data_IF_454233158332
#
_entry.id   IF_454233158332
#
_cell.length_a   1.000
_cell.length_b   1.000
_cell.length_c   1.000
_cell.angle_alpha   90.00
_cell.angle_beta   90.00
_cell.angle_gamma   90.00
#
_symmetry.space_group_name_H-M   'P 1'
#
loop_
_entity.id
_entity.type
_entity.pdbx_description
1 polymer ?
#
# COMPACT_ATOMS: atom_id res chain seq x y z
N UNK A 1 -14.86 -11.10 23.36
CA UNK A 1 -13.91 -11.81 23.92
C UNK A 1 -12.90 -11.30 23.34
N UNK A 2 -11.97 -10.86 22.34
CA UNK A 2 -11.12 -10.31 22.18
C UNK A 2 -10.96 -8.66 23.37
N UNK A 3 -11.91 -8.17 23.33
CA UNK A 3 -12.33 -6.82 23.81
C UNK A 3 -11.45 -6.86 25.39
N UNK A 4 -12.20 -7.85 25.91
CA UNK A 4 -11.84 -8.20 27.19
C UNK A 4 -10.98 -8.96 27.69
N UNK A 5 -10.08 -8.99 26.84
CA UNK A 5 -8.82 -9.89 26.87
C UNK A 5 -7.92 -8.63 26.61
N UNK A 6 -8.16 -7.44 26.30
CA UNK A 6 -7.29 -6.38 26.13
C UNK A 6 -7.22 -5.41 27.58
N UNK A 7 -8.05 -5.87 28.36
CA UNK A 7 -8.73 -5.21 29.85
C UNK A 7 -7.86 -5.49 30.46
N UNK A 8 -7.00 -5.34 31.78
CA UNK A 8 -5.97 -5.51 32.67
C UNK A 8 -7.17 -6.40 33.40
N UNK A 9 -6.58 -7.25 34.26
CA UNK A 9 -7.18 -8.59 35.10
C UNK A 9 -7.15 -7.30 36.14
N UNK A 10 -8.89 -7.71 36.44
CA UNK A 10 -9.36 -7.36 38.01
C UNK A 10 -10.05 -6.23 37.44
N UNK A 11 -10.29 -5.28 36.15
CA UNK A 11 -11.28 -4.56 35.79
C UNK A 11 -12.24 -5.16 35.42
N UNK A 12 -13.75 -4.55 35.44
CA UNK A 12 -14.75 -4.58 34.82
C UNK A 12 -14.67 -4.93 33.44
N UNK A 13 -14.95 -6.47 33.05
CA UNK A 13 -15.07 -6.89 31.58
C UNK A 13 -13.63 -7.04 30.91
N UNK A 14 -12.74 -7.58 32.07
CA UNK A 14 -11.46 -8.73 32.10
C UNK A 14 -11.95 -9.95 32.00
N UNK A 15 -11.45 -10.30 31.20
CA UNK A 15 -11.30 -12.41 31.04
C UNK A 15 -10.95 -13.03 32.14
N UNK A 16 -11.74 -13.88 32.99
CA UNK A 16 -11.03 -14.67 33.92
C UNK A 16 -9.21 -14.91 33.60
N UNK A 17 -8.71 -15.51 34.50
CA UNK A 17 -7.43 -16.11 34.62
C UNK A 17 -7.00 -17.46 33.34
N UNK A 18 -7.91 -18.06 33.87
CA UNK A 18 -8.74 -19.79 33.64
C UNK A 18 -9.17 -19.42 32.31
N UNK A 19 -9.91 -18.57 31.65
CA UNK A 19 -10.60 -18.60 30.61
C UNK A 19 -9.94 -18.35 29.38
N UNK A 20 -8.74 -17.32 29.83
CA UNK A 20 -8.01 -16.72 29.32
C UNK A 20 -7.38 -18.08 28.94
N UNK A 21 -6.25 -19.01 30.13
CA UNK A 21 -5.17 -19.92 29.64
C UNK A 21 -6.11 -20.94 28.80
N UNK A 22 -7.75 -21.52 28.55
CA UNK A 22 -8.14 -21.92 28.23
C UNK A 22 -8.07 -21.31 26.52
N UNK A 23 -8.16 -20.00 26.40
CA UNK A 23 -8.50 -20.24 24.80
C UNK A 23 -6.95 -19.82 24.44
N UNK A 24 -5.83 -19.85 25.13
CA UNK A 24 -4.43 -19.65 24.96
C UNK A 24 -4.36 -21.11 24.17
N UNK A 25 -4.55 -22.07 24.88
CA UNK A 25 -4.26 -23.76 24.56
C UNK A 25 -5.28 -24.37 23.37
N UNK A 26 -5.94 -23.23 23.19
CA UNK A 26 -6.97 -23.87 21.66
C UNK A 26 -6.30 -23.30 20.50
N UNK A 27 -5.78 -22.22 20.70
CA UNK A 27 -5.12 -21.20 19.86
C UNK A 27 -4.06 -20.18 20.54
N UNK A 28 -2.78 -20.58 20.68
CA UNK A 28 -2.12 -19.20 21.14
C UNK A 28 -1.81 -17.75 20.35
N UNK A 29 -2.14 -17.72 19.36
CA UNK A 29 -2.73 -16.63 18.49
C UNK A 29 -4.19 -16.07 18.69
N UNK A 30 -5.29 -16.81 19.59
CA UNK A 30 -5.98 -16.10 19.64
C UNK A 30 -6.84 -14.53 20.00
N UNK A 31 -5.75 -13.64 20.63
CA UNK A 31 -5.74 -12.26 21.12
C UNK A 31 -4.25 -11.78 20.78
N UNK A 32 -4.05 -11.85 19.82
CA UNK A 32 -2.43 -11.07 19.01
C UNK A 32 -2.90 -9.66 18.73
N UNK A 33 -1.36 -8.84 19.24
CA UNK A 33 -1.48 -7.87 18.77
C UNK A 33 -1.65 -6.66 17.78
N UNK A 34 -1.81 -7.72 16.69
CA UNK A 34 -1.62 -7.24 15.44
C UNK A 34 -3.11 -6.76 14.66
N UNK A 35 -3.53 -6.07 13.64
CA UNK A 35 -4.51 -5.62 13.63
C UNK A 35 -5.54 -6.98 13.19
N UNK A 36 -6.99 -7.26 13.41
CA UNK A 36 -8.03 -8.26 12.94
C UNK A 36 -8.08 -8.23 11.38
N UNK A 37 -7.10 -7.07 10.68
CA UNK A 37 -7.28 -7.83 8.81
C UNK A 37 -5.93 -8.70 8.54
N UNK A 38 -5.14 -8.72 9.45
CA UNK A 38 -3.70 -9.33 9.33
C UNK A 38 -4.31 -11.10 9.77
N UNK A 39 -5.06 -11.18 10.89
CA UNK A 39 -5.28 -12.71 11.09
C UNK A 39 -6.26 -12.89 10.55
N UNK A 40 -7.31 -12.27 9.67
CA UNK A 40 -7.90 -12.67 8.90
C UNK A 40 -7.65 -13.36 7.27
N UNK A 41 -6.36 -12.39 7.02
CA UNK A 41 -5.35 -13.10 5.98
C UNK A 41 -4.72 -14.00 6.19
N UNK A 42 -3.94 -14.14 6.91
CA UNK A 42 -3.39 -15.26 7.42
C UNK A 42 -4.29 -16.86 7.41
N UNK A 43 -5.29 -16.51 8.37
CA UNK A 43 -6.10 -17.60 8.35
C UNK A 43 -7.15 -17.76 7.08
N UNK A 44 -6.96 -17.34 6.16
CA UNK A 44 -7.07 -17.73 4.64
C UNK A 44 -5.69 -18.17 3.99
N UNK A 45 -4.67 -17.70 4.47
CA UNK A 45 -3.41 -18.45 3.34
C UNK A 45 -3.29 -19.75 4.55
N UNK A 46 -3.16 -20.02 5.54
CA UNK A 46 -3.30 -21.18 5.92
C UNK A 46 -4.87 -21.99 6.27
N UNK A 47 -5.85 -21.61 5.77
CA UNK A 47 -6.46 -22.56 5.04
C UNK A 47 -6.17 -23.05 3.21
N UNK A 48 -6.17 -22.30 2.62
CA UNK A 48 -5.14 -22.43 1.48
C UNK A 48 -4.32 -23.51 1.49
N UNK A 49 -3.16 -23.73 2.27
CA UNK A 49 -2.27 -24.31 2.69
C UNK A 49 -2.46 -25.77 3.07
N UNK A 50 -3.98 -25.99 4.09
CA UNK A 50 -4.21 -26.80 4.56
C UNK A 50 -4.66 -27.52 3.74
N UNK A 51 -5.69 -26.97 2.40
CA UNK A 51 -6.85 -27.79 1.37
C UNK A 51 -5.23 -28.18 0.51
N UNK A 52 -4.45 -27.74 0.52
CA UNK A 52 -3.53 -28.25 -0.53
C UNK A 52 -2.33 -28.94 0.00
N UNK A 53 -2.94 -29.33 1.16
CA UNK A 53 -1.67 -30.56 2.00
C UNK A 53 -0.06 -30.17 1.90
N UNK A 54 -0.12 -28.67 2.32
CA UNK A 54 1.34 -27.97 2.49
C UNK A 54 1.91 -27.58 1.23
N UNK A 55 1.17 -27.78 0.31
CA UNK A 55 2.39 -27.98 -1.17
C UNK A 55 1.37 -26.47 -1.97
N UNK A 56 1.88 -25.32 -1.38
CA UNK A 56 1.64 -23.93 -1.55
C UNK A 56 3.30 -23.43 -2.08
N UNK A 57 3.42 -23.21 -3.47
CA UNK A 57 4.45 -22.24 -3.99
C UNK A 57 3.54 -20.63 -3.66
N UNK A 58 4.49 -20.55 -2.55
CA UNK A 58 3.89 -19.18 -2.19
C UNK A 58 4.81 -17.98 -2.90
N UNK A 59 6.19 -18.48 -3.71
CA UNK A 59 7.10 -17.25 -4.48
C UNK A 59 6.37 -17.02 -5.86
N UNK A 60 5.90 -17.94 -6.53
CA UNK A 60 5.04 -18.06 -7.75
C UNK A 60 3.48 -18.01 -7.63
N UNK A 61 2.73 -17.62 -6.74
CA UNK A 61 1.29 -17.00 -6.34
C UNK A 61 1.71 -15.81 -7.04
N UNK A 62 0.25 -15.35 -8.28
CA UNK A 62 0.16 -14.35 -8.77
C UNK A 62 -0.54 -13.67 -7.93
N UNK A 63 -0.25 -12.19 -7.90
CA UNK A 63 -0.51 -11.01 -7.30
C UNK A 63 -1.80 -10.78 -7.28
N UNK A 64 -2.52 -10.81 -8.26
CA UNK A 64 -4.18 -10.82 -7.90
C UNK A 64 -4.94 -12.00 -7.78
N UNK A 65 -4.14 -13.02 -7.18
CA UNK A 65 -4.84 -13.94 -6.93
C UNK A 65 -5.79 -13.90 -5.75
N UNK A 66 -6.98 -14.40 -5.62
CA UNK A 66 -8.26 -13.84 -4.90
C UNK A 66 -8.51 -15.37 -4.35
N UNK A 67 -8.57 -15.08 -2.85
CA UNK A 67 -8.85 -16.64 -1.97
C UNK A 67 -10.00 -16.56 -0.74
N UNK A 68 -10.94 -17.53 -0.55
CA UNK A 68 -11.84 -16.69 0.18
C UNK A 68 -12.58 -15.32 0.17
N UNK A 69 -12.42 -14.73 -0.91
CA UNK A 69 -12.83 -13.31 -0.91
C UNK A 69 -11.59 -12.21 -0.79
N UNK A 70 -10.20 -12.86 -0.35
CA UNK A 70 -8.93 -12.31 0.00
C UNK A 70 -8.30 -12.04 -0.99
N UNK A 71 -7.79 -10.96 -0.88
CA UNK A 71 -6.29 -10.42 -2.05
C UNK A 71 -4.85 -11.54 -1.54
N UNK A 72 -5.00 -12.54 -1.72
CA UNK A 72 -4.34 -12.94 -1.31
C UNK A 72 -2.79 -13.24 -1.71
N UNK A 73 -3.33 -13.04 -3.29
CA UNK A 73 -1.59 -13.25 -3.88
C UNK A 73 -0.98 -11.59 -3.76
N UNK A 74 -1.77 -10.24 -3.37
CA UNK A 74 -1.12 -8.97 -3.12
C UNK A 74 -0.33 -8.89 -1.19
N UNK A 75 -1.37 -9.66 -0.54
CA UNK A 75 -1.00 -9.78 0.82
C UNK A 75 0.26 -10.86 1.02
N UNK A 76 0.17 -11.86 0.40
CA UNK A 76 1.54 -13.02 0.72
C UNK A 76 2.93 -11.76 -0.02
N UNK A 77 2.66 -10.80 -0.94
CA UNK A 77 3.77 -10.34 -1.62
C UNK A 77 4.49 -9.41 -0.74
N UNK A 78 3.10 -8.75 -0.04
CA UNK A 78 2.99 -7.27 1.03
C UNK A 78 3.99 -8.33 2.06
N UNK A 79 3.56 -9.22 2.63
CA UNK A 79 4.12 -9.83 3.89
C UNK A 79 5.47 -10.11 3.68
N UNK A 80 5.76 -10.41 2.44
CA UNK A 80 7.57 -10.72 1.90
C UNK A 80 8.23 -9.92 2.11
N UNK A 81 7.50 -8.36 1.43
CA UNK A 81 8.83 -7.50 1.12
C UNK A 81 8.43 -6.37 2.01
N UNK A 82 7.85 -6.75 3.58
CA UNK A 82 7.63 -6.07 4.51
C UNK A 82 8.22 -6.46 5.63
N UNK A 83 8.83 -7.60 5.39
CA UNK A 83 9.72 -8.97 6.67
C UNK A 83 10.11 -8.22 7.24
N UNK A 84 11.28 -7.32 7.48
CA UNK A 84 11.78 -7.02 8.49
C UNK A 84 11.21 -5.75 9.74
N UNK A 85 9.91 -5.59 8.90
CA UNK A 85 8.90 -4.77 9.95
C UNK A 85 7.75 -5.72 10.50
N UNK A 86 7.74 -6.54 10.36
CA UNK A 86 6.71 -7.94 11.20
C UNK A 86 7.09 -8.15 12.35
N UNK A 87 6.15 -8.28 13.12
CA UNK A 87 6.59 -9.05 14.88
C UNK A 87 7.17 -10.34 14.59
N UNK A 88 7.79 -10.53 15.81
CA UNK A 88 8.42 -11.79 15.57
C UNK A 88 7.48 -13.13 15.68
N UNK A 89 6.32 -13.41 16.31
CA UNK A 89 4.93 -13.82 16.56
C UNK A 89 4.46 -13.98 15.01
N UNK A 90 4.67 -13.10 14.17
CA UNK A 90 4.26 -12.80 12.86
C UNK A 90 5.17 -13.46 11.71
N UNK A 91 6.38 -13.70 11.92
CA UNK A 91 7.58 -13.63 10.84
C UNK A 91 6.98 -15.82 11.39
N UNK A 92 7.35 -16.25 12.75
CA UNK A 92 6.87 -17.59 13.03
C UNK A 92 5.67 -18.30 12.19
N UNK A 93 4.52 -17.37 12.07
CA UNK A 93 3.01 -17.50 11.63
C UNK A 93 3.41 -18.07 10.38
N UNK A 94 4.03 -17.08 9.71
CA UNK A 94 4.21 -17.20 8.42
C UNK A 94 5.34 -18.50 7.99
N UNK A 95 6.34 -18.18 8.78
CA UNK A 95 7.26 -20.01 8.40
C UNK A 95 6.87 -20.62 8.52
N UNK A 96 5.92 -21.14 9.54
CA UNK A 96 4.61 -22.22 9.57
C UNK A 96 3.99 -22.65 8.73
N UNK A 97 3.85 -22.02 7.71
CA UNK A 97 3.33 -22.45 6.23
C UNK A 97 3.98 -22.10 5.12
N UNK A 98 5.55 -22.07 5.41
CA UNK A 98 5.94 -21.86 4.09
C UNK A 98 6.20 -19.97 3.38
N UNK A 99 5.60 -19.16 3.79
CA UNK A 99 5.86 -18.16 3.26
C UNK A 99 7.38 -17.06 4.22
N UNK A 100 7.87 -17.04 3.31
CA UNK A 100 9.11 -16.39 3.92
C UNK A 100 9.88 -15.52 3.54
N UNK A 101 10.71 -14.56 3.84
CA UNK A 101 11.08 -13.09 3.51
C UNK A 101 11.47 -13.31 1.83
N UNK A 102 11.50 -12.21 1.23
CA UNK A 102 11.96 -11.78 0.12
C UNK A 102 12.84 -10.88 -0.34
N UNK A 103 14.49 -11.29 -0.32
CA UNK A 103 15.09 -10.19 -0.14
C UNK A 103 15.25 -8.97 -1.29
N UNK A 104 14.92 -9.57 -2.15
CA UNK A 104 14.97 -8.76 -3.51
C UNK A 104 13.66 -7.85 -3.24
N UNK A 105 12.20 -8.26 -3.36
CA UNK A 105 11.15 -7.57 -2.59
C UNK A 105 10.82 -6.76 -1.34
N UNK A 106 12.25 -7.19 -0.37
CA UNK A 106 12.53 -6.06 0.82
C UNK A 106 13.47 -4.75 0.04
N UNK A 107 14.54 -4.90 -0.92
CA UNK A 107 15.27 -3.87 -1.43
C UNK A 107 14.13 -2.92 -2.00
N UNK A 108 13.53 -3.74 -3.01
CA UNK A 108 12.47 -3.14 -3.28
C UNK A 108 11.54 -1.79 -2.70
N UNK A 109 11.27 -2.66 -1.98
CA UNK A 109 10.24 -1.82 -1.09
C UNK A 109 10.72 -0.47 -0.67
N UNK A 110 12.41 -1.08 0.28
CA UNK A 110 13.29 0.10 0.94
C UNK A 110 13.37 1.02 -0.47
N UNK A 111 13.81 0.66 -1.36
CA UNK A 111 14.24 1.60 -2.52
C UNK A 111 12.97 2.38 -3.15
N UNK A 112 11.86 2.09 -2.91
CA UNK A 112 10.83 2.95 -3.45
C UNK A 112 10.29 3.57 -2.00
N UNK A 113 10.73 3.26 -1.10
CA UNK A 113 10.53 4.28 -0.21
C UNK A 113 11.05 5.43 0.47
N UNK A 114 12.63 4.93 -0.01
CA UNK A 114 13.96 5.72 -0.31
C UNK A 114 13.30 7.19 -1.17
N UNK A 115 12.48 6.68 -2.56
CA UNK A 115 11.62 7.54 -3.41
C UNK A 115 11.34 8.90 -2.64
N UNK A 116 11.45 10.63 -3.07
CA UNK A 116 10.64 11.21 -2.43
C UNK A 116 9.49 11.38 -2.28
N UNK A 117 8.66 11.55 -1.87
CA UNK A 117 6.81 11.68 -1.91
C UNK A 117 6.78 12.92 -2.20
N UNK A 118 6.62 13.06 -3.39
CA UNK A 118 6.55 14.32 -4.11
C UNK A 118 4.79 15.09 -3.51
N UNK A 119 4.68 16.21 -2.81
CA UNK A 119 3.29 16.29 -2.89
C UNK A 119 2.51 16.60 -3.83
N UNK A 120 1.49 16.66 -3.68
CA UNK A 120 0.62 17.31 -4.65
C UNK A 120 0.67 18.60 -4.86
N UNK A 121 0.77 19.46 -4.31
CA UNK A 121 1.68 20.68 -4.59
C UNK A 121 2.60 21.18 -5.26
N UNK A 122 3.49 19.97 -4.56
CA UNK A 122 4.94 20.06 -5.98
C UNK A 122 5.22 19.78 -7.00
N UNK A 123 4.32 18.51 -7.18
CA UNK A 123 4.03 18.12 -8.79
C UNK A 123 2.90 19.39 -9.61
N UNK A 124 1.77 19.75 -8.57
CA UNK A 124 1.38 21.22 -9.86
C UNK A 124 2.48 21.92 -9.89
N UNK A 125 3.17 22.29 -8.73
CA UNK A 125 4.36 23.20 -9.47
C UNK A 125 5.60 23.10 -10.38
N UNK A 126 5.34 21.91 -10.25
CA UNK A 126 6.41 21.18 -11.22
C UNK A 126 6.16 21.36 -12.66
N UNK A 127 4.83 20.68 -12.70
CA UNK A 127 4.36 20.88 -14.07
C UNK A 127 3.74 22.19 -14.14
N UNK A 128 3.56 22.94 -13.47
CA UNK A 128 3.50 24.94 -14.01
C UNK A 128 4.84 25.14 -14.43
N UNK A 129 5.55 24.50 -13.69
CA UNK A 129 6.98 25.33 -14.29
C UNK A 129 7.82 24.40 -15.27
N UNK A 130 7.57 23.44 -15.51
CA UNK A 130 8.08 22.34 -17.03
C UNK A 130 6.51 23.38 -18.48
N UNK A 131 5.45 23.54 -17.87
CA UNK A 131 4.81 24.20 -18.64
C UNK A 131 4.99 25.42 -19.30
N UNK A 132 5.49 26.51 -18.49
CA UNK A 132 6.03 27.90 -18.77
C UNK A 132 7.23 27.44 -19.67
N UNK A 133 8.10 26.59 -18.71
CA UNK A 133 9.56 26.64 -20.18
C UNK A 133 9.05 26.06 -21.29
N UNK A 134 8.43 25.37 -21.39
CA UNK A 134 7.37 24.92 -22.90
C UNK A 134 7.17 25.72 -23.50
N UNK A 135 6.00 26.83 -23.17
CA UNK A 135 5.58 27.80 -23.44
C UNK A 135 6.96 29.07 -24.05
N UNK A 136 7.98 28.89 -23.38
CA UNK A 136 9.18 29.87 -23.94
C UNK A 136 9.65 29.51 -24.80
N UNK A 137 9.67 28.04 -24.62
CA UNK A 137 10.63 27.39 -25.89
C UNK A 137 9.78 27.42 -27.37
N UNK A 138 8.74 27.05 -27.17
CA UNK A 138 7.30 26.85 -28.37
C UNK A 138 6.20 28.36 -28.44
N UNK A 139 6.61 29.21 -27.65
CA UNK A 139 5.56 29.86 -28.05
C UNK A 139 3.77 30.00 -27.76
N UNK A 140 3.68 28.48 -27.21
CA UNK A 140 2.20 28.19 -26.96
C UNK A 140 2.17 27.05 -26.34
N UNK A 141 0.97 26.63 -25.73
CA UNK A 141 0.74 25.69 -24.37
C UNK A 141 0.40 24.53 -25.13
N UNK A 142 0.28 24.42 -26.02
CA UNK A 142 0.04 23.32 -27.12
C UNK A 142 0.69 22.02 -26.87
N UNK A 143 1.03 21.48 -25.57
CA UNK A 143 1.32 19.94 -25.69
C UNK A 143 1.20 19.15 -25.71
N UNK A 144 1.96 18.61 -26.95
CA UNK A 144 1.38 17.02 -27.38
C UNK A 144 1.36 15.91 -26.33
N UNK A 145 -0.04 15.01 -26.30
CA UNK A 145 -0.04 14.07 -24.79
C UNK A 145 0.75 13.34 -24.41
N UNK A 146 1.94 12.76 -25.76
CA UNK A 146 2.61 12.08 -24.98
C UNK A 146 4.75 13.01 -25.14
N UNK A 147 4.54 14.16 -24.55
CA UNK A 147 5.91 14.94 -24.66
C UNK A 147 6.26 14.35 -23.29
N UNK A 148 7.47 14.52 -22.77
CA UNK A 148 8.06 14.46 -21.88
C UNK A 148 9.23 14.75 -21.51
N UNK A 149 9.33 15.97 -20.60
CA UNK A 149 10.42 16.94 -20.28
C UNK A 149 11.79 16.15 -19.98
N UNK A 150 12.95 16.87 -20.52
CA UNK A 150 14.46 16.18 -20.51
C UNK A 150 14.52 15.65 -18.98
N UNK A 151 13.75 15.99 -17.99
CA UNK A 151 13.52 15.76 -16.74
C UNK A 151 13.00 14.56 -16.00
N UNK A 152 12.11 14.17 -17.40
CA UNK A 152 11.17 12.76 -17.03
C UNK A 152 9.88 13.42 -16.65
N UNK A 153 9.39 14.98 -17.05
CA UNK A 153 8.08 15.19 -16.05
C UNK A 153 7.45 14.82 -17.46
N UNK A 154 5.79 14.21 -17.38
CA UNK A 154 5.04 13.35 -18.64
C UNK A 154 4.24 14.75 -18.99
N UNK A 155 4.39 15.79 -19.19
CA UNK A 155 3.74 17.50 -19.28
C UNK A 155 2.50 17.08 -20.34
N UNK A 156 3.21 16.46 -21.14
CA UNK A 156 1.17 16.43 -22.04
C UNK A 156 0.21 15.46 -21.08
N UNK A 157 0.64 14.66 -20.50
CA UNK A 157 -0.43 13.45 -19.82
C UNK A 157 -0.70 14.73 -18.39
N UNK A 158 0.00 15.32 -17.69
CA UNK A 158 0.06 16.27 -16.48
C UNK A 158 -1.23 17.54 -17.28
N UNK A 159 -1.02 17.86 -18.05
CA UNK A 159 -1.62 19.43 -18.92
C UNK A 159 -3.40 18.67 -18.83
N UNK A 160 -3.33 17.00 -19.48
CA UNK A 160 -4.48 16.86 -19.89
C UNK A 160 -5.17 16.42 -18.57
N UNK A 161 -4.77 15.61 -17.44
CA UNK A 161 -5.13 15.21 -16.30
C UNK A 161 -5.28 16.51 -15.14
N UNK A 162 -4.69 17.61 -15.74
CA UNK A 162 -4.89 18.80 -15.05
C UNK A 162 -6.23 19.67 -15.55
N UNK A 163 -6.31 19.16 -17.05
CA UNK A 163 -7.49 20.10 -17.30
C UNK A 163 -8.68 19.25 -17.18
N UNK A 164 -8.70 17.93 -17.09
CA UNK A 164 -9.93 16.80 -16.45
C UNK A 164 -10.26 16.82 -15.16
N UNK A 165 -9.45 17.54 -14.23
CA UNK A 165 -9.99 18.16 -13.01
C UNK A 165 -9.89 18.99 -12.51
N UNK A 166 -10.15 20.35 -13.70
CA UNK A 166 -10.73 21.56 -13.46
C UNK A 166 -11.46 21.95 -12.19
N UNK A 167 -12.58 20.84 -11.72
CA UNK A 167 -13.59 21.26 -10.98
C UNK A 167 -12.68 21.31 -9.48
N UNK A 168 -11.83 20.67 -9.30
CA UNK A 168 -11.17 20.33 -8.22
C UNK A 168 -9.41 21.26 -8.03
N UNK A 169 -9.30 22.23 -9.16
CA UNK A 169 -8.49 23.26 -9.12
C UNK A 169 -9.00 24.28 -8.33
N UNK A 170 -7.74 25.11 -6.94
CA UNK A 170 -8.16 26.20 -7.08
C UNK A 170 -8.31 27.56 -7.59
N UNK A 171 -8.79 28.64 -7.19
CA UNK A 171 -8.96 30.00 -8.44
C UNK A 171 -7.57 30.17 -8.24
N UNK A 172 -6.48 30.16 -7.99
CA UNK A 172 -5.36 30.68 -7.91
C UNK A 172 -4.45 29.52 -8.89
N UNK A 173 -5.04 28.01 -8.89
CA UNK A 173 -4.17 27.36 -9.57
C UNK A 173 -4.76 27.49 -11.04
N UNK A 174 -5.90 27.90 -10.94
CA UNK A 174 -6.80 28.57 -12.79
C UNK A 174 -5.75 29.25 -13.15
N UNK A 175 -5.75 30.30 -12.31
CA UNK A 175 -5.06 31.95 -12.94
C UNK A 175 -3.32 31.83 -12.73
N UNK A 176 -3.25 31.01 -12.49
CA UNK A 176 -1.22 30.38 -12.95
C UNK A 176 -1.81 29.63 -14.24
N UNK A 177 -2.91 28.98 -14.85
CA UNK A 177 -2.47 28.04 -15.73
C UNK A 177 -3.10 29.25 -17.19
N UNK A 178 -3.95 30.17 -16.95
CA UNK A 178 -4.53 30.90 -17.86
C UNK A 178 -3.50 32.21 -17.97
N UNK A 179 -2.59 32.33 -17.02
CA UNK A 179 -1.41 32.69 -17.37
C UNK A 179 -0.44 32.55 -18.08
N UNK A 180 -0.34 31.48 -18.74
CA UNK A 180 0.15 30.55 -19.64
C UNK A 180 -0.44 30.07 -20.57
N UNK A 181 -1.59 31.05 -20.98
CA UNK A 181 -2.04 30.66 -22.33
C UNK A 181 -2.60 29.53 -22.48
N UNK A 182 -3.37 28.42 -21.68
CA UNK A 182 -3.73 27.55 -21.22
C UNK A 182 -5.54 27.68 -21.44
N UNK A 183 -6.08 27.84 -22.67
CA UNK A 183 -7.35 27.66 -23.07
C UNK A 183 -8.57 26.41 -22.66
N UNK A 184 -9.19 26.79 -22.17
CA UNK A 184 -10.24 25.62 -21.27
C UNK A 184 -11.64 25.25 -22.53
#
# INVERSE_FOLDING_TARGET
>A
MRAAAQVPAGEQGALSPERRRALEEIDPWWCPAWPIVWQRSYATARLRWLKSDGLVDWTRLPVDTVFEGEQLGRWVQAQRASWPGLEADQRDLLTAIGIEEDPELVAAKVAAEAKPKVSRTDRFAQGLAALAAFVQEHGHPRVPRAYKTAEGVSLGAWLNNTKARRAKLTAEQLGQLEALGVAW
#
